data_IF_865139668265
#
_entry.id   IF_865139668265
#
_cell.length_a   1.000
_cell.length_b   1.000
_cell.length_c   1.000
_cell.angle_alpha   90.00
_cell.angle_beta   90.00
_cell.angle_gamma   90.00
#
_symmetry.space_group_name_H-M   'P 1'
#
loop_
_entity.id
_entity.type
_entity.pdbx_description
1 polymer ?
#
# COMPACT_ATOMS: atom_id res chain seq x y z
N UNK A 1 12.64 0.31 -5.01
CA UNK A 1 13.52 -0.73 -5.16
C UNK A 1 13.00 -1.78 -3.76
N UNK A 2 12.19 -3.09 -4.01
CA UNK A 2 11.87 -3.85 -2.71
C UNK A 2 13.40 -4.45 -1.69
N UNK A 3 13.95 -4.88 -2.55
CA UNK A 3 15.43 -5.16 -2.38
C UNK A 3 16.34 -4.32 -2.61
N UNK A 4 17.25 -4.18 -1.24
CA UNK A 4 18.63 -3.17 -1.53
C UNK A 4 19.36 -3.89 -2.12
N UNK A 5 20.02 -3.51 -2.90
CA UNK A 5 21.34 -3.87 -3.61
C UNK A 5 22.23 -2.55 -3.23
N UNK A 6 23.85 -3.41 -2.50
CA UNK A 6 24.41 -1.79 -2.60
C UNK A 6 24.95 -1.17 -3.75
N UNK A 7 25.45 -2.20 -4.92
CA UNK A 7 25.65 -1.36 -6.01
C UNK A 7 25.11 -2.04 -7.52
N UNK A 8 25.04 -1.59 -8.57
CA UNK A 8 24.83 -2.54 -9.56
C UNK A 8 25.68 -3.50 -9.73
N UNK A 9 24.62 -4.74 -9.83
CA UNK A 9 25.48 -6.02 -10.72
C UNK A 9 24.64 -6.55 -11.59
N UNK A 10 25.29 -7.29 -12.78
CA UNK A 10 24.43 -8.35 -13.32
C UNK A 10 24.90 -9.85 -13.08
N UNK A 11 23.77 -10.74 -12.45
CA UNK A 11 23.33 -11.97 -12.43
C UNK A 11 23.04 -12.53 -13.33
N UNK A 12 23.81 -13.99 -13.60
CA UNK A 12 23.60 -14.61 -15.22
C UNK A 12 22.61 -15.59 -14.88
N UNK A 13 20.82 -15.39 -14.80
CA UNK A 13 19.64 -16.14 -14.43
C UNK A 13 19.71 -17.36 -15.12
N UNK A 14 19.64 -17.04 -16.55
CA UNK A 14 19.40 -18.33 -17.52
C UNK A 14 20.01 -18.25 -18.93
N UNK A 15 20.35 -19.24 -19.51
CA UNK A 15 20.86 -19.42 -21.07
C UNK A 15 20.21 -20.08 -21.62
N UNK A 16 19.78 -19.78 -22.45
CA UNK A 16 18.33 -20.22 -23.78
C UNK A 16 18.93 -20.37 -25.30
N UNK A 17 18.57 -21.57 -25.90
CA UNK A 17 19.24 -21.92 -26.99
C UNK A 17 18.32 -21.23 -27.96
N UNK A 18 18.42 -20.16 -28.71
CA UNK A 18 17.55 -19.36 -29.55
C UNK A 18 16.73 -20.37 -30.55
N UNK A 19 17.35 -21.58 -31.28
CA UNK A 19 16.94 -22.32 -32.12
C UNK A 19 15.84 -23.34 -31.91
N UNK A 20 16.28 -23.91 -30.39
CA UNK A 20 15.21 -24.74 -29.63
C UNK A 20 14.30 -24.48 -28.72
N UNK A 21 15.01 -23.40 -28.19
CA UNK A 21 13.88 -23.08 -26.96
C UNK A 21 14.61 -23.43 -25.78
N UNK A 22 15.20 -24.43 -25.62
CA UNK A 22 15.85 -25.00 -23.96
C UNK A 22 17.10 -24.32 -23.71
N UNK A 23 16.54 -24.81 -22.29
CA UNK A 23 17.47 -24.09 -21.52
C UNK A 23 18.63 -24.88 -21.16
N UNK A 24 19.67 -24.05 -21.06
CA UNK A 24 21.21 -24.50 -20.48
C UNK A 24 20.96 -25.02 -18.91
N UNK A 25 21.38 -26.28 -19.26
CA UNK A 25 21.52 -26.81 -17.36
C UNK A 25 22.16 -25.61 -16.70
N UNK A 26 22.17 -25.49 -15.24
CA UNK A 26 22.78 -24.84 -14.13
C UNK A 26 24.97 -24.80 -14.17
N UNK A 27 25.15 -26.06 -14.45
CA UNK A 27 26.13 -26.71 -14.30
C UNK A 27 26.80 -25.96 -15.75
N UNK A 28 26.19 -26.16 -16.91
CA UNK A 28 26.81 -25.01 -17.78
C UNK A 28 26.72 -24.01 -18.16
N UNK A 29 26.11 -22.97 -16.94
CA UNK A 29 26.36 -21.48 -17.12
C UNK A 29 28.06 -21.16 -16.03
N UNK A 30 28.48 -21.95 -15.47
CA UNK A 30 29.87 -21.61 -15.20
C UNK A 30 31.19 -21.45 -16.82
N UNK A 31 30.73 -22.14 -17.70
CA UNK A 31 31.39 -21.84 -18.99
C UNK A 31 31.24 -20.40 -19.84
N UNK A 32 29.82 -19.76 -18.81
CA UNK A 32 29.53 -18.54 -20.03
C UNK A 32 30.05 -17.59 -18.87
N UNK A 33 30.00 -17.40 -17.38
CA UNK A 33 30.71 -16.94 -16.50
C UNK A 33 32.41 -16.67 -17.06
N UNK A 34 33.03 -17.82 -17.47
CA UNK A 34 33.90 -17.35 -17.98
C UNK A 34 34.68 -16.76 -18.62
N UNK A 35 33.42 -16.87 -19.70
CA UNK A 35 34.08 -16.23 -21.83
C UNK A 35 33.00 -14.88 -21.29
N UNK A 36 32.12 -14.42 -20.60
CA UNK A 36 31.14 -13.20 -20.44
C UNK A 36 31.61 -12.15 -19.03
N UNK A 37 32.17 -12.80 -17.89
CA UNK A 37 32.96 -12.18 -17.04
C UNK A 37 30.83 -11.85 -16.22
N UNK A 38 30.15 -12.52 -16.47
CA UNK A 38 28.93 -12.24 -15.67
C UNK A 38 28.74 -13.75 -14.54
N UNK A 39 28.81 -13.53 -13.10
CA UNK A 39 28.50 -14.67 -12.20
C UNK A 39 26.82 -15.26 -12.33
N UNK A 40 27.31 -16.89 -12.27
CA UNK A 40 25.62 -17.23 -12.22
C UNK A 40 24.68 -17.05 -11.11
N UNK A 41 23.28 -16.75 -11.15
CA UNK A 41 22.58 -16.89 -10.29
C UNK A 41 22.90 -18.28 -9.03
N UNK A 42 23.30 -18.31 -7.99
CA UNK A 42 22.89 -18.94 -6.76
C UNK A 42 22.07 -20.27 -7.01
N UNK A 43 22.83 -21.33 -7.24
CA UNK A 43 21.73 -22.81 -6.87
C UNK A 43 22.26 -23.24 -5.60
N UNK A 44 20.83 -23.67 -5.17
CA UNK A 44 20.55 -24.26 -4.27
C UNK A 44 20.16 -25.92 -3.66
N UNK A 45 20.75 -26.38 -4.50
CA UNK A 45 20.29 -27.66 -5.25
C UNK A 45 18.98 -28.35 -4.86
N UNK A 46 18.78 -29.62 -5.23
CA UNK A 46 17.35 -30.41 -5.47
C UNK A 46 16.91 -30.32 -4.02
N UNK A 47 14.94 -29.98 -4.34
CA UNK A 47 13.78 -29.98 -3.40
C UNK A 47 13.93 -31.22 -3.20
N UNK A 48 13.70 -32.17 -1.94
CA UNK A 48 13.63 -33.08 -1.56
C UNK A 48 12.07 -33.51 -0.88
N UNK A 49 11.71 -32.09 -0.14
CA UNK A 49 10.77 -31.85 0.68
C UNK A 49 9.89 -30.71 0.10
N UNK A 50 8.67 -30.58 -0.67
CA UNK A 50 8.25 -29.53 -1.15
C UNK A 50 7.50 -28.81 -0.45
N UNK A 51 7.25 -29.43 0.45
CA UNK A 51 6.17 -28.39 1.30
C UNK A 51 7.18 -27.99 2.55
N UNK A 52 8.15 -28.80 2.95
CA UNK A 52 8.92 -28.03 4.09
C UNK A 52 9.92 -26.86 3.34
N UNK A 53 10.22 -27.06 2.16
CA UNK A 53 10.74 -26.40 1.14
C UNK A 53 9.91 -24.50 1.30
N UNK A 54 8.27 -24.93 1.14
CA UNK A 54 7.50 -23.93 0.73
C UNK A 54 7.08 -22.70 1.45
N UNK A 55 7.16 -23.35 3.08
CA UNK A 55 7.37 -22.95 4.07
C UNK A 55 8.42 -22.41 4.29
N UNK A 56 9.56 -22.90 4.31
CA UNK A 56 10.98 -21.73 4.38
C UNK A 56 10.90 -20.46 3.79
N UNK A 57 10.41 -20.77 2.14
CA UNK A 57 10.71 -19.88 1.14
C UNK A 57 9.40 -18.62 1.48
N UNK A 58 8.02 -18.83 2.27
CA UNK A 58 7.50 -17.69 2.69
C UNK A 58 8.34 -17.29 3.82
N UNK A 59 8.68 -17.83 4.86
CA UNK A 59 9.05 -17.23 5.83
C UNK A 59 10.66 -16.36 6.12
N UNK A 60 10.94 -16.78 4.36
CA UNK A 60 12.51 -15.85 4.21
C UNK A 60 12.01 -14.46 4.30
N UNK A 61 13.33 -13.87 5.66
CA UNK A 61 13.56 -12.38 5.70
C UNK A 61 14.48 -11.85 4.49
N UNK A 62 14.64 -10.90 3.64
CA UNK A 62 15.49 -10.16 3.39
C UNK A 62 15.74 -10.55 2.08
N UNK A 63 15.13 -11.26 1.23
CA UNK A 63 14.87 -12.13 0.32
C UNK A 63 13.63 -11.61 -0.86
N UNK A 64 13.78 -11.63 -2.23
CA UNK A 64 12.96 -11.88 -3.22
C UNK A 64 11.97 -12.90 -2.86
N UNK A 65 12.86 -13.95 -2.79
CA UNK A 65 11.81 -15.75 -3.12
C UNK A 65 12.97 -16.47 -4.02
N UNK A 66 12.61 -17.63 -4.76
CA UNK A 66 13.36 -18.43 -5.39
C UNK A 66 12.50 -18.88 -6.88
N UNK A 67 13.38 -19.27 -7.53
CA UNK A 67 13.30 -19.92 -8.61
C UNK A 67 13.20 -21.76 -9.10
N UNK A 68 12.14 -22.18 -8.99
CA UNK A 68 12.24 -23.40 -8.91
C UNK A 68 12.56 -23.94 -10.38
N UNK A 69 13.19 -24.92 -10.72
CA UNK A 69 13.45 -25.73 -12.24
C UNK A 69 12.88 -26.60 -11.92
N UNK A 70 11.97 -27.37 -12.83
CA UNK A 70 11.96 -28.97 -13.14
C UNK A 70 12.86 -29.45 -14.24
N UNK A 71 12.55 -30.99 -14.34
CA UNK A 71 13.71 -31.56 -15.36
C UNK A 71 13.40 -31.30 -16.56
N UNK A 72 12.21 -31.01 -16.87
CA UNK A 72 11.29 -30.56 -18.46
C UNK A 72 11.55 -29.30 -18.50
N UNK A 73 12.32 -28.56 -17.87
CA UNK A 73 12.43 -26.95 -17.92
C UNK A 73 11.49 -26.31 -17.61
N UNK A 74 10.42 -26.65 -16.71
CA UNK A 74 9.39 -25.69 -16.53
C UNK A 74 10.05 -24.75 -15.33
N UNK A 75 9.10 -23.56 -14.94
CA UNK A 75 10.35 -22.97 -13.73
C UNK A 75 8.71 -21.94 -13.27
N UNK A 76 8.87 -22.22 -11.30
CA UNK A 76 7.96 -21.36 -10.71
C UNK A 76 9.03 -20.35 -9.79
N UNK A 77 8.02 -19.28 -9.62
CA UNK A 77 8.53 -18.17 -8.78
C UNK A 77 7.75 -18.59 -7.91
N UNK A 78 8.41 -18.71 -6.61
CA UNK A 78 8.03 -18.62 -5.37
C UNK A 78 8.95 -17.54 -4.42
N UNK A 79 8.02 -16.78 -3.74
CA UNK A 79 8.35 -15.58 -3.46
C UNK A 79 8.12 -15.27 -1.87
N UNK A 80 8.78 -14.55 -1.23
CA UNK A 80 8.43 -14.19 0.55
C UNK A 80 7.51 -14.00 0.71
N UNK A 81 6.80 -13.95 2.07
CA UNK A 81 5.61 -13.13 2.14
C UNK A 81 5.76 -11.61 2.81
N UNK A 82 6.86 -11.79 3.22
CA UNK A 82 7.65 -10.45 3.37
C UNK A 82 8.02 -9.31 2.14
N UNK A 83 8.28 -10.48 1.12
CA UNK A 83 8.69 -9.64 -0.03
C UNK A 83 7.49 -8.86 -0.47
N UNK A 84 6.29 -10.24 -0.85
CA UNK A 84 4.71 -9.42 -1.51
C UNK A 84 4.21 -8.61 -0.62
N UNK A 85 3.81 -8.87 0.74
CA UNK A 85 3.11 -7.54 1.46
C UNK A 85 4.46 -5.88 1.33
N UNK A 86 5.50 -6.01 1.37
CA UNK A 86 6.48 -4.94 1.31
C UNK A 86 6.15 -3.95 -0.17
N UNK A 87 5.93 -5.30 -1.75
CA UNK A 87 5.37 -5.06 -2.80
C UNK A 87 4.43 -4.30 -3.03
N UNK A 88 3.16 -5.15 -2.12
CA UNK A 88 1.87 -4.83 -2.54
C UNK A 88 1.64 -3.05 -1.84
N UNK A 89 2.47 -2.99 -0.71
CA UNK A 89 2.02 -1.98 -0.20
C UNK A 89 2.84 -0.46 -0.73
N UNK A 90 4.11 -0.70 -1.36
CA UNK A 90 4.97 -0.29 -2.15
C UNK A 90 4.13 0.24 -3.52
N UNK A 91 3.50 -0.60 -4.15
CA UNK A 91 2.23 -0.40 -5.78
C UNK A 91 1.12 0.20 -4.75
N UNK A 92 0.91 0.38 -3.59
CA UNK A 92 -0.35 0.93 -3.02
C UNK A 92 -0.20 1.90 -3.23
N UNK A 93 0.99 2.66 -2.69
CA UNK A 93 1.26 4.14 -2.54
C UNK A 93 0.94 5.02 -3.65
N UNK A 94 1.36 4.81 -4.86
CA UNK A 94 0.69 5.42 -6.08
C UNK A 94 -0.42 5.77 -6.00
N UNK A 95 -1.43 5.47 -5.51
CA UNK A 95 -2.70 5.62 -5.39
C UNK A 95 -3.11 6.27 -4.27
N UNK A 96 -3.74 8.01 -3.95
CA UNK A 96 -4.02 8.25 -2.69
C UNK A 96 -4.98 7.64 -2.37
N UNK A 97 -5.95 6.73 -3.01
CA UNK A 97 -7.28 6.59 -2.48
C UNK A 97 -7.16 4.98 -1.67
N UNK A 98 -5.73 4.20 -1.72
CA UNK A 98 -5.22 3.35 -0.75
C UNK A 98 -4.29 4.22 0.59
N UNK A 99 -3.97 5.16 0.35
CA UNK A 99 -3.21 5.40 1.42
C UNK A 99 -4.36 5.93 2.29
N UNK A 100 -5.24 6.79 1.69
CA UNK A 100 -6.59 7.08 2.61
C UNK A 100 -6.70 6.31 3.09
N UNK A 101 -7.36 5.00 2.15
CA UNK A 101 -7.80 3.66 3.35
C UNK A 101 -6.85 3.03 4.17
N UNK A 102 -5.78 3.54 4.45
CA UNK A 102 -4.63 3.04 5.26
C UNK A 102 -4.91 4.30 6.39
N UNK A 103 -5.32 5.21 6.60
CA UNK A 103 -5.23 6.40 7.06
C UNK A 103 -6.86 5.77 8.15
N UNK A 104 -7.71 5.47 6.89
CA UNK A 104 -9.34 5.20 8.13
C UNK A 104 -9.29 4.41 8.32
N UNK A 105 -8.63 3.48 8.39
CA UNK A 105 -8.91 2.11 8.90
C UNK A 105 -8.12 1.74 9.76
N UNK A 106 -6.88 3.15 10.48
CA UNK A 106 -5.72 2.91 11.06
C UNK A 106 -4.94 2.07 11.08
N UNK A 107 -4.25 1.37 10.17
CA UNK A 107 -3.24 0.50 8.99
C UNK A 107 -1.84 1.00 8.87
N UNK A 108 -1.35 2.88 9.14
CA UNK A 108 -0.25 3.15 9.00
C UNK A 108 0.47 3.01 9.44
N UNK A 109 0.47 2.52 11.10
CA UNK A 109 1.36 1.91 11.89
C UNK A 109 2.09 0.39 11.12
N UNK A 110 1.29 -0.57 10.67
CA UNK A 110 1.88 -1.38 10.23
C UNK A 110 2.81 -1.31 9.17
N UNK A 111 1.55 -0.49 8.31
CA UNK A 111 2.44 -0.39 7.03
C UNK A 111 3.73 0.28 6.96
N UNK A 112 3.80 1.60 7.51
CA UNK A 112 5.24 2.02 7.86
C UNK A 112 6.54 1.35 7.94
N UNK A 113 5.87 0.16 9.23
CA UNK A 113 6.83 -0.67 9.62
C UNK A 113 7.73 -1.67 8.11
N UNK A 114 7.06 -1.37 6.84
CA UNK A 114 7.49 -2.40 5.68
C UNK A 114 8.02 -1.54 5.11
N UNK A 115 7.63 0.05 5.03
CA UNK A 115 8.03 0.93 3.86
C UNK A 115 9.23 2.07 4.04
N UNK A 116 9.93 2.10 2.89
CA UNK A 116 11.08 3.14 2.92
C UNK A 116 10.88 4.00 4.34
N UNK A 117 11.60 4.59 4.81
CA UNK A 117 11.92 5.76 5.65
C UNK A 117 11.16 7.03 4.75
N UNK A 118 11.44 7.35 3.60
CA UNK A 118 10.72 8.49 3.11
C UNK A 118 8.67 8.50 2.49
N UNK A 119 9.11 7.43 2.85
CA UNK A 119 7.37 6.78 2.19
C UNK A 119 6.50 7.02 3.59
N UNK A 120 7.14 5.92 4.15
CA UNK A 120 6.87 6.30 5.63
C UNK A 120 6.46 7.15 6.52
N UNK A 121 7.96 8.28 6.10
CA UNK A 121 7.35 9.71 6.69
C UNK A 121 6.36 10.44 6.34
N UNK A 122 6.18 10.22 4.80
CA UNK A 122 5.38 11.28 3.66
C UNK A 122 3.87 10.58 4.37
N UNK A 123 3.55 9.58 4.36
CA UNK A 123 2.59 8.44 4.91
C UNK A 123 2.02 9.35 6.57
N UNK A 124 3.12 8.98 7.34
CA UNK A 124 2.67 10.04 8.78
C UNK A 124 2.07 11.37 8.43
N UNK A 125 3.14 12.18 7.69
CA UNK A 125 2.59 13.41 7.26
C UNK A 125 0.85 13.83 6.93
N UNK A 126 0.73 12.84 6.41
CA UNK A 126 -1.13 12.51 5.62
C UNK A 126 -1.29 12.64 6.42
N UNK A 127 -1.70 11.70 7.37
CA UNK A 127 -2.15 10.82 8.16
C UNK A 127 -2.62 11.99 9.59
N UNK A 128 -1.67 12.58 9.59
CA UNK A 128 -1.69 14.18 10.90
C UNK A 128 -2.41 14.67 10.23
N UNK A 129 -2.12 15.13 8.92
CA UNK A 129 -3.32 15.87 7.88
C UNK A 129 -4.84 16.00 8.57
N UNK A 130 -5.09 14.69 7.81
CA UNK A 130 -6.12 14.18 8.20
C UNK A 130 -6.91 13.83 9.35
N UNK A 131 -6.03 13.87 10.32
CA UNK A 131 -7.13 13.46 11.76
C UNK A 131 -6.58 14.71 12.17
N UNK A 132 -5.49 16.16 12.35
CA UNK A 132 -6.29 17.13 12.70
C UNK A 132 -7.59 17.73 11.99
N UNK A 133 -7.48 17.77 10.34
CA UNK A 133 -8.94 17.92 9.94
C UNK A 133 -10.12 17.03 10.43
N UNK A 134 -9.62 15.87 10.58
CA UNK A 134 -10.79 15.42 11.19
C UNK A 134 -11.15 15.49 12.65
N UNK A 135 -10.68 15.76 13.74
CA UNK A 135 -10.75 16.39 14.80
C UNK A 135 -10.97 18.03 14.93
N UNK A 136 -10.49 18.56 14.15
CA UNK A 136 -11.50 20.02 13.59
C UNK A 136 -12.89 20.14 14.06
N UNK A 137 -13.49 19.44 12.80
CA UNK A 137 -14.43 19.00 11.90
C UNK A 137 -15.48 18.12 13.25
N UNK A 138 -15.08 17.23 13.74
CA UNK A 138 -15.55 16.63 15.02
C UNK A 138 -15.80 17.75 16.53
N UNK A 139 -14.94 18.35 16.39
CA UNK A 139 -14.56 20.05 17.47
C UNK A 139 -16.31 20.55 17.40
N UNK A 140 -16.43 21.58 15.09
CA UNK A 140 -17.27 22.27 15.11
C UNK A 140 -18.33 21.28 14.95
N UNK A 141 -18.75 20.32 14.22
CA UNK A 141 -20.19 19.32 14.51
C UNK A 141 -20.49 19.85 15.58
N UNK A 142 -19.93 18.76 17.25
CA UNK A 142 -20.02 18.98 18.17
C UNK A 142 -20.91 19.92 19.03
N UNK A 143 -20.12 21.10 18.58
CA UNK A 143 -20.32 22.17 18.83
C UNK A 143 -21.19 22.83 18.62
N UNK A 144 -21.95 22.88 17.10
CA UNK A 144 -22.99 23.44 16.87
C UNK A 144 -24.40 22.45 17.33
N UNK A 145 -24.03 20.83 17.25
CA UNK A 145 -25.41 20.45 18.14
C UNK A 145 -25.67 20.57 19.30
N UNK A 146 -24.53 20.97 19.90
CA UNK A 146 -24.93 21.08 21.47
C UNK A 146 -25.47 22.78 21.74
N UNK A 147 -25.17 23.20 20.62
CA UNK A 147 -26.08 24.44 20.69
C UNK A 147 -27.13 24.96 20.38
N UNK A 148 -27.71 24.06 19.45
CA UNK A 148 -28.95 23.96 18.76
C UNK A 148 -29.85 22.84 19.49
N UNK A 149 -29.48 22.02 20.27
CA UNK A 149 -29.94 21.21 20.86
C UNK A 149 -31.47 22.06 21.63
N UNK A 150 -32.36 20.77 21.06
CA UNK A 150 -33.92 21.17 21.56
C UNK A 150 -35.01 21.53 20.41
N UNK A 151 -33.94 22.42 19.39
CA UNK A 151 -34.46 22.93 17.95
C UNK A 151 -35.30 21.79 17.07
N UNK A 152 -36.49 22.44 16.69
CA UNK A 152 -36.85 21.34 15.49
C UNK A 152 -36.25 20.82 14.40
N UNK A 153 -36.38 19.21 13.90
CA UNK A 153 -35.26 18.77 13.29
C UNK A 153 -35.33 19.74 12.15
N UNK A 154 -36.49 20.63 11.52
CA UNK A 154 -36.92 21.09 10.41
C UNK A 154 -35.95 22.54 10.45
N UNK A 155 -36.09 23.13 11.34
CA UNK A 155 -35.38 24.72 11.82
C UNK A 155 -33.93 23.89 11.22
N UNK A 156 -33.33 22.91 12.55
CA UNK A 156 -31.75 22.54 12.48
C UNK A 156 -31.07 22.10 10.81
N UNK A 157 -32.45 21.68 9.82
CA UNK A 157 -31.96 21.21 8.76
C UNK A 157 -31.52 22.23 7.62
N UNK A 158 -32.30 23.55 8.29
CA UNK A 158 -32.39 24.88 7.27
C UNK A 158 -30.91 25.31 7.48
N UNK A 159 -30.49 25.51 8.63
CA UNK A 159 -29.08 25.93 9.42
C UNK A 159 -27.90 25.00 9.03
N UNK A 160 -28.05 23.86 8.71
CA UNK A 160 -27.12 22.88 8.71
C UNK A 160 -27.18 23.11 6.75
N UNK A 161 -27.86 23.25 5.95
CA UNK A 161 -27.70 23.15 5.01
C UNK A 161 -27.18 25.24 4.51
N UNK A 162 -27.42 26.19 5.02
CA UNK A 162 -26.67 27.59 5.14
C UNK A 162 -25.18 27.51 5.42
N UNK A 163 -24.60 26.47 6.69
CA UNK A 163 -23.93 26.88 7.03
C UNK A 163 -22.36 26.05 7.00
N UNK A 164 -22.65 24.87 6.68
CA UNK A 164 -21.55 23.50 6.02
C UNK A 164 -22.22 22.70 5.02
N UNK A 165 -21.06 22.41 4.56
CA UNK A 165 -20.47 21.81 3.36
C UNK A 165 -21.69 20.23 3.41
N UNK A 166 -21.95 20.19 2.06
CA UNK A 166 -23.37 18.79 2.19
C UNK A 166 -22.67 17.54 3.18
N UNK A 167 -20.84 17.35 2.38
CA UNK A 167 -20.54 15.91 2.65
C UNK A 167 -20.63 15.83 4.75
N UNK A 168 -20.35 17.37 4.95
CA UNK A 168 -20.24 16.85 6.65
C UNK A 168 -22.02 17.00 7.22
N UNK A 169 -23.17 17.03 6.78
CA UNK A 169 -24.14 16.97 7.06
C UNK A 169 -24.68 15.95 7.73
N UNK A 170 -24.26 14.88 7.05
CA UNK A 170 -24.82 13.35 7.95
C UNK A 170 -23.90 13.00 9.63
N UNK A 171 -23.03 13.57 9.28
CA UNK A 171 -22.09 14.30 10.93
C UNK A 171 -22.83 15.29 11.84
N UNK A 172 -23.35 16.08 11.23
CA UNK A 172 -24.51 16.96 12.23
C UNK A 172 -25.86 16.36 12.90
N UNK A 173 -26.18 15.91 11.95
CA UNK A 173 -27.77 15.37 12.43
C UNK A 173 -27.02 13.68 13.26
N UNK A 174 -26.44 13.18 13.06
CA UNK A 174 -25.42 11.98 14.02
C UNK A 174 -25.14 12.13 15.74
N UNK A 175 -24.43 13.60 15.62
CA UNK A 175 -23.87 14.76 16.70
C UNK A 175 -25.44 15.13 16.87
N UNK A 176 -26.20 15.37 16.35
CA UNK A 176 -27.55 16.30 17.21
C UNK A 176 -28.07 14.83 17.66
N UNK A 177 -28.29 13.61 17.27
CA UNK A 177 -29.12 12.58 17.88
C UNK A 177 -28.04 11.90 19.02
N UNK A 178 -27.08 12.92 19.63
CA UNK A 178 -26.62 12.13 20.82
C UNK A 178 -25.26 11.20 20.66
N UNK A 179 -24.79 11.07 19.39
CA UNK A 179 -23.96 10.33 19.00
C UNK A 179 -22.12 10.97 18.98
N UNK A 180 -21.42 10.28 18.28
CA UNK A 180 -20.16 10.82 18.24
C UNK A 180 -20.18 11.24 17.08
N UNK A 181 -19.71 12.86 16.90
CA UNK A 181 -19.67 12.82 14.84
C UNK A 181 -18.46 12.47 14.30
N UNK A 182 -17.54 12.58 15.39
CA UNK A 182 -16.07 11.18 14.41
C UNK A 182 -16.35 10.01 14.18
N UNK A 183 -17.36 9.24 14.20
CA UNK A 183 -17.76 8.07 14.11
C UNK A 183 -18.21 8.56 12.68
N UNK A 184 -18.75 9.31 12.25
CA UNK A 184 -19.63 9.65 11.55
C UNK A 184 -18.48 10.10 9.87
N UNK A 185 -17.58 10.64 10.52
CA UNK A 185 -16.78 11.45 9.99
C UNK A 185 -16.03 10.89 9.58
N UNK A 186 -15.14 9.28 9.98
CA UNK A 186 -14.56 8.27 9.74
C UNK A 186 -15.14 7.78 8.68
N UNK A 187 -16.04 7.67 8.68
CA UNK A 187 -17.07 6.61 7.66
C UNK A 187 -17.37 7.25 6.63
N UNK A 188 -17.38 8.99 6.30
CA UNK A 188 -16.91 9.82 4.69
C UNK A 188 -15.68 9.10 4.44
N UNK A 189 -14.53 9.20 5.21
CA UNK A 189 -13.20 8.71 4.27
C UNK A 189 -12.97 7.66 4.11
N UNK A 190 -13.75 6.41 4.93
CA UNK A 190 -13.49 4.77 4.68
C UNK A 190 -14.08 5.07 2.96
N UNK A 191 -15.41 5.66 2.66
CA UNK A 191 -16.41 5.81 1.70
C UNK A 191 -15.54 6.12 0.40
N UNK A 192 -14.73 7.63 1.34
CA UNK A 192 -14.31 8.23 0.63
C UNK A 192 -12.62 7.34 -0.69
N UNK A 193 -12.24 6.69 0.16
CA UNK A 193 -11.46 5.49 0.07
C UNK A 193 -11.42 4.29 -0.74
N UNK A 194 -12.64 4.28 -1.08
CA UNK A 194 -13.11 3.36 -2.20
C UNK A 194 -12.91 3.92 -3.79
N UNK A 195 -12.57 5.25 -4.05
CA UNK A 195 -12.33 5.44 -5.60
C UNK A 195 -11.93 6.97 -5.40
N UNK A 196 -10.78 6.94 -6.38
CA UNK A 196 -9.74 8.71 -6.32
C UNK A 196 -11.13 9.45 -6.99
N UNK A 197 -12.32 10.00 -8.05
CA UNK A 197 -13.51 10.68 -7.65
C UNK A 197 -14.20 10.73 -5.99
N UNK A 198 -14.20 10.11 -5.44
CA UNK A 198 -14.72 10.24 -3.90
C UNK A 198 -13.73 10.88 -2.89
N UNK A 199 -12.08 10.17 -3.02
CA UNK A 199 -11.11 11.20 -3.04
C UNK A 199 -10.92 12.72 -3.15
N UNK A 200 -11.21 13.22 -4.62
CA UNK A 200 -11.51 14.39 -4.71
C UNK A 200 -12.51 15.21 -4.21
N UNK A 201 -13.36 14.72 -4.17
CA UNK A 201 -14.82 15.14 -3.13
C UNK A 201 -14.38 15.44 -2.27
N UNK A 202 -13.75 14.89 -1.08
CA UNK A 202 -13.91 15.62 -0.01
C UNK A 202 -12.17 16.18 0.55
N UNK A 203 -11.62 16.21 -0.40
CA UNK A 203 -10.09 16.60 -0.66
C UNK A 203 -9.87 17.49 0.04
N UNK A 204 -10.69 18.93 -0.28
CA UNK A 204 -10.25 20.39 0.19
C UNK A 204 -11.03 20.14 1.58
N UNK A 205 -12.16 19.54 2.20
CA UNK A 205 -12.72 19.22 3.02
C UNK A 205 -11.62 19.27 4.38
N UNK A 206 -10.95 18.03 3.86
CA UNK A 206 -9.67 17.12 4.81
C UNK A 206 -8.52 17.62 4.72
N UNK A 207 -7.89 18.69 4.01
CA UNK A 207 -7.17 19.63 4.02
C UNK A 207 -5.67 18.24 3.05
N UNK A 208 -6.73 17.45 2.30
CA UNK A 208 -5.65 16.07 1.84
C UNK A 208 -4.38 16.39 0.97
N UNK A 209 -3.30 15.76 1.12
CA UNK A 209 -2.43 16.36 -0.45
C UNK A 209 -1.33 15.01 0.16
N UNK A 210 -1.85 13.88 -1.02
CA UNK A 210 -0.99 12.93 -1.57
C UNK A 210 -0.09 13.21 -2.78
N UNK A 211 1.27 13.10 -2.91
CA UNK A 211 1.93 12.33 -4.10
C UNK A 211 2.67 11.74 -3.82
N UNK A 212 2.54 11.07 -5.06
CA UNK A 212 4.00 9.92 -5.44
C UNK A 212 5.22 10.26 -6.18
N UNK A 213 4.82 11.45 -6.58
CA UNK A 213 5.85 12.08 -7.52
C UNK A 213 7.37 12.23 -6.63
N UNK A 214 8.25 11.74 -6.89
CA UNK A 214 9.68 11.90 -6.54
C UNK A 214 10.23 10.84 -5.52
N UNK A 215 9.30 10.02 -5.49
CA UNK A 215 9.57 8.86 -4.72
C UNK A 215 9.83 7.86 -5.59
N UNK A 216 10.92 6.95 -5.07
CA UNK A 216 11.67 6.12 -5.70
C UNK A 216 11.13 4.40 -5.42
N UNK A 217 9.36 4.45 -6.06
CA UNK A 217 8.38 2.98 -6.04
C UNK A 217 8.65 2.43 -7.81
N UNK A 218 8.56 1.04 -7.06
CA UNK A 218 8.65 0.06 -8.32
C UNK A 218 7.27 0.55 -9.56
N UNK A 219 7.88 0.26 -10.76
CA UNK A 219 7.17 0.51 -11.50
C UNK A 219 5.58 -0.28 -11.13
N UNK A 220 4.85 -0.03 -11.49
CA UNK A 220 3.63 -1.03 -11.17
C UNK A 220 3.47 -1.26 -12.85
N UNK A 221 3.26 -2.83 -12.33
CA UNK A 221 3.00 -4.06 -12.77
C UNK A 221 1.65 -3.83 -13.44
N UNK A 222 1.60 -3.49 -14.78
CA UNK A 222 -0.13 -3.00 -15.46
C UNK A 222 -0.74 -4.31 -15.58
#
# INVERSE_FOLDING_TARGET
MVVAYPAPVRTLLAARVMASGVCLPHEEMAALNERFEVPPVRNYGSVTDAKRFVDEARSAAGIEGYVVCFADGHRLKLKSDGYVLRHRALSSVHLEKNVLSWVATGAVDDVVAILPSEIGERLIAYQATINAALAAHAGRVRGFATAHRGFARKVLAALVRERFDAQLQPALFFAYDGKDPEIALRTLITRAAGSDNRVEAVRDLFGMTWSAEGLALPESEA
#
